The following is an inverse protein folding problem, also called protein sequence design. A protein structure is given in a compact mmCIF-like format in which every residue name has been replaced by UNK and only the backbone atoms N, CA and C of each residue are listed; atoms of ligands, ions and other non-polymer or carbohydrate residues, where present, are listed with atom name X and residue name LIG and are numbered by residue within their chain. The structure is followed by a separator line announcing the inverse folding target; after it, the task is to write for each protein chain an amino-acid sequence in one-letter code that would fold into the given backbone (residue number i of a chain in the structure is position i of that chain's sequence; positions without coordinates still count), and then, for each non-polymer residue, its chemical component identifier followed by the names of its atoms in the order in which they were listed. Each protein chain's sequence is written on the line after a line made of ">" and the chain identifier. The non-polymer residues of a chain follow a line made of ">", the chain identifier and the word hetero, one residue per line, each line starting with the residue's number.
data_IF_218761388647
#
_entry.id   IF_218761388647
#
_cell.length_a   1.000
_cell.length_b   1.000
_cell.length_c   1.000
_cell.angle_alpha   90.00
_cell.angle_beta   90.00
_cell.angle_gamma   90.00
#
_symmetry.space_group_name_H-M   'P 1'
#
loop_
_entity.id
_entity.type
_entity.pdbx_description
1 polymer ?
#
# COMPACT_ATOMS: atom_id res chain seq x y z
N UNK A 1 31.94 -82.53 5.12
CA UNK A 1 30.79 -81.24 4.84
C UNK A 1 31.37 -79.83 5.76
N UNK A 2 30.31 -79.37 4.09
CA UNK A 2 30.51 -78.01 3.80
C UNK A 2 28.79 -77.41 5.02
N UNK A 3 28.69 -76.10 5.35
CA UNK A 3 28.93 -74.85 3.90
C UNK A 3 29.82 -73.68 5.23
N UNK A 4 29.23 -72.92 4.78
CA UNK A 4 29.28 -71.43 3.45
C UNK A 4 29.93 -69.93 3.63
N UNK A 5 30.53 -69.68 2.42
CA UNK A 5 30.19 -68.63 1.78
C UNK A 5 30.00 -67.07 2.91
N UNK A 6 30.58 -66.25 2.55
CA UNK A 6 30.85 -64.79 2.58
C UNK A 6 29.56 -64.31 2.04
N UNK A 7 29.15 -62.95 2.24
CA UNK A 7 28.43 -61.32 1.65
C UNK A 7 28.49 -60.47 2.54
N UNK A 8 29.41 -59.32 3.37
CA UNK A 8 29.66 -58.38 1.87
C UNK A 8 28.89 -57.13 1.96
N UNK A 9 29.50 -56.27 3.42
CA UNK A 9 29.07 -55.13 3.63
C UNK A 9 29.89 -53.91 3.61
N UNK A 10 30.19 -53.04 2.51
CA UNK A 10 30.46 -51.84 2.18
C UNK A 10 30.22 -51.45 3.47
N UNK A 11 31.24 -50.23 3.42
CA UNK A 11 31.67 -49.34 4.74
C UNK A 11 30.85 -47.80 4.29
N UNK A 12 30.05 -47.20 5.26
CA UNK A 12 29.63 -46.21 4.73
C UNK A 12 29.98 -44.76 4.83
N UNK A 13 30.42 -44.11 3.80
CA UNK A 13 31.45 -42.93 3.64
C UNK A 13 30.81 -41.58 4.53
N UNK A 14 31.46 -41.31 5.90
CA UNK A 14 30.28 -40.64 6.56
C UNK A 14 30.90 -39.11 5.35
N UNK A 15 29.70 -38.37 5.04
CA UNK A 15 29.64 -36.79 4.06
C UNK A 15 30.76 -35.91 5.35
N UNK A 16 31.73 -35.34 5.28
CA UNK A 16 31.85 -34.39 6.05
C UNK A 16 31.58 -33.16 5.03
N UNK A 17 30.18 -32.45 5.34
CA UNK A 17 30.12 -31.40 4.63
C UNK A 17 30.68 -30.08 5.40
N UNK A 18 31.68 -29.57 4.07
CA UNK A 18 32.55 -28.51 3.97
C UNK A 18 31.81 -27.60 3.60
N UNK A 19 31.23 -26.47 4.91
CA UNK A 19 30.34 -25.25 4.83
C UNK A 19 31.81 -24.49 4.05
N UNK A 20 31.56 -24.19 2.75
CA UNK A 20 32.48 -23.29 2.11
C UNK A 20 31.09 -21.70 2.42
N UNK A 21 31.68 -21.11 3.59
CA UNK A 21 30.81 -19.94 3.86
C UNK A 21 31.35 -18.71 2.64
N UNK A 22 30.58 -19.21 1.38
CA UNK A 22 30.10 -17.97 0.36
C UNK A 22 29.57 -16.85 1.06
N UNK A 23 31.16 -15.90 1.88
CA UNK A 23 30.02 -14.38 1.82
C UNK A 23 29.92 -13.72 0.41
N UNK A 24 28.57 -13.86 0.56
CA UNK A 24 27.99 -12.67 -0.16
C UNK A 24 28.65 -11.32 0.22
N UNK A 25 29.52 -10.66 -1.02
CA UNK A 25 29.70 -9.16 -0.22
C UNK A 25 28.42 -8.37 0.21
N UNK A 26 28.85 -7.96 1.23
CA UNK A 26 28.00 -7.43 2.31
C UNK A 26 27.93 -5.71 0.72
N UNK A 27 26.91 -5.58 0.50
CA UNK A 27 26.48 -4.20 -0.79
C UNK A 27 26.61 -3.02 0.70
N UNK A 28 27.48 -2.43 0.58
CA UNK A 28 28.24 -1.34 1.38
C UNK A 28 26.49 -0.37 1.09
N UNK A 29 26.41 -0.23 2.44
CA UNK A 29 25.40 0.77 2.22
C UNK A 29 25.95 1.74 1.91
N UNK A 30 25.80 3.08 1.23
CA UNK A 30 26.35 4.13 0.37
C UNK A 30 27.05 5.21 1.84
N UNK A 31 28.41 4.45 1.65
CA UNK A 31 29.01 5.42 2.68
C UNK A 31 29.18 6.58 1.46
N UNK A 32 28.55 7.99 2.94
CA UNK A 32 28.59 9.10 2.15
C UNK A 32 27.01 9.51 1.76
N UNK A 33 25.80 8.80 2.02
CA UNK A 33 24.35 9.63 2.06
C UNK A 33 24.28 10.17 3.16
N UNK A 34 23.63 11.20 3.13
CA UNK A 34 23.68 12.20 4.83
C UNK A 34 22.49 11.24 5.44
N UNK A 35 21.56 10.65 5.02
CA UNK A 35 20.57 10.60 5.37
C UNK A 35 19.90 8.88 5.29
N UNK A 36 19.26 8.10 5.92
CA UNK A 36 19.13 6.78 5.95
C UNK A 36 17.68 6.56 4.92
N UNK A 37 17.18 7.17 4.06
CA UNK A 37 15.87 6.91 3.28
C UNK A 37 16.49 7.50 1.73
N UNK A 38 15.86 6.67 0.78
CA UNK A 38 16.35 7.17 -0.54
C UNK A 38 15.93 8.80 -0.97
N UNK A 39 16.85 8.30 -1.93
CA UNK A 39 16.72 10.26 -2.29
C UNK A 39 15.59 10.65 -2.95
N UNK A 40 15.46 11.98 -3.74
CA UNK A 40 13.97 12.79 -4.23
C UNK A 40 13.94 11.97 -5.79
N UNK A 41 12.72 11.45 -6.36
CA UNK A 41 12.48 10.88 -6.81
C UNK A 41 13.15 11.81 -8.55
N UNK A 42 13.89 11.16 -8.99
CA UNK A 42 13.78 11.76 -10.73
C UNK A 42 12.99 12.03 -11.23
N UNK A 43 12.98 13.54 -11.72
CA UNK A 43 11.87 13.85 -12.55
C UNK A 43 10.28 14.40 -11.83
N UNK A 44 10.26 14.76 -10.62
CA UNK A 44 9.41 14.78 -9.51
C UNK A 44 8.30 15.65 -10.25
N UNK A 45 8.96 16.82 -10.59
CA UNK A 45 7.98 17.94 -11.32
C UNK A 45 7.30 17.44 -12.23
N UNK A 46 7.89 16.68 -13.25
CA UNK A 46 7.08 16.13 -14.98
C UNK A 46 5.94 14.81 -14.11
N UNK A 47 6.40 13.99 -13.27
CA UNK A 47 5.76 12.95 -12.10
C UNK A 47 4.46 13.31 -11.63
N UNK A 48 4.65 14.43 -11.12
CA UNK A 48 3.55 15.11 -10.08
C UNK A 48 2.87 15.45 -11.29
N UNK A 49 3.26 16.65 -12.49
CA UNK A 49 2.20 17.14 -12.88
C UNK A 49 1.86 16.16 -13.95
N UNK A 50 1.86 15.13 -14.16
CA UNK A 50 1.64 14.18 -14.88
C UNK A 50 0.28 13.42 -14.55
N UNK A 51 0.57 12.83 -12.93
CA UNK A 51 -0.28 12.09 -12.51
C UNK A 51 -1.57 13.39 -12.03
N UNK A 52 -1.35 14.80 -11.83
CA UNK A 52 -2.30 15.30 -11.31
C UNK A 52 -3.77 15.97 -12.94
N UNK A 53 -2.49 15.67 -14.10
CA UNK A 53 -3.44 15.83 -15.47
C UNK A 53 -4.20 14.52 -15.48
N UNK A 54 -3.64 13.24 -15.18
CA UNK A 54 -4.28 11.86 -15.21
C UNK A 54 -5.78 12.37 -14.50
N UNK A 55 -5.23 12.49 -13.16
CA UNK A 55 -6.33 12.44 -12.28
C UNK A 55 -7.43 12.93 -12.87
N UNK A 56 -7.47 14.41 -12.90
CA UNK A 56 -8.32 15.91 -13.73
C UNK A 56 -8.99 14.79 -14.77
N UNK A 57 -8.15 14.24 -15.83
CA UNK A 57 -9.40 13.81 -17.01
C UNK A 57 -10.47 12.69 -16.47
N UNK A 58 -9.41 11.37 -15.88
CA UNK A 58 -10.23 10.30 -15.46
C UNK A 58 -10.77 10.11 -14.74
N UNK A 59 -11.35 11.42 -13.91
CA UNK A 59 -11.96 11.00 -12.07
C UNK A 59 -12.53 12.68 -12.00
N UNK A 60 -14.20 11.94 -11.74
CA UNK A 60 -15.23 13.18 -11.23
C UNK A 60 -14.73 14.51 -11.80
N UNK A 61 -16.22 15.22 -12.49
CA UNK A 61 -16.49 16.39 -12.91
C UNK A 61 -15.68 17.45 -11.88
N UNK A 62 -16.04 17.07 -10.38
CA UNK A 62 -15.42 17.78 -9.43
C UNK A 62 -13.90 18.50 -9.53
N UNK A 63 -12.97 17.65 -10.27
CA UNK A 63 -11.51 17.77 -10.44
C UNK A 63 -11.68 18.71 -11.67
N UNK A 64 -12.20 19.25 -12.94
CA UNK A 64 -12.29 20.11 -13.71
C UNK A 64 -11.67 21.30 -13.47
N UNK A 65 -12.09 22.07 -12.65
CA UNK A 65 -11.41 23.35 -12.41
C UNK A 65 -10.44 23.09 -11.24
N UNK A 66 -9.32 22.34 -11.36
CA UNK A 66 -8.32 22.01 -10.67
C UNK A 66 -7.07 22.77 -10.89
N UNK A 67 -6.18 23.55 -10.70
CA UNK A 67 -5.04 23.85 -11.34
C UNK A 67 -3.34 23.10 -11.36
N UNK A 68 -3.28 22.15 -11.99
CA UNK A 68 -1.99 21.28 -11.80
C UNK A 68 -0.88 22.22 -11.35
N UNK A 69 -0.87 23.45 -12.22
CA UNK A 69 0.22 23.93 -11.83
C UNK A 69 0.57 25.05 -10.65
N UNK A 70 -0.43 25.47 -10.59
CA UNK A 70 -0.73 26.14 -8.67
C UNK A 70 -0.28 24.98 -7.46
N UNK A 71 -1.61 23.79 -7.74
CA UNK A 71 -0.85 22.65 -6.92
C UNK A 71 0.37 22.16 -7.02
N UNK A 72 1.33 22.19 -7.98
CA UNK A 72 2.56 21.88 -7.90
C UNK A 72 3.44 23.25 -6.94
N UNK A 73 3.11 24.36 -7.30
CA UNK A 73 3.67 25.50 -6.74
C UNK A 73 3.87 25.71 -4.98
N UNK A 74 2.02 24.97 -5.11
CA UNK A 74 1.98 24.89 -3.71
C UNK A 74 2.80 24.06 -2.75
N UNK A 75 2.96 22.76 -3.64
CA UNK A 75 3.79 21.73 -2.59
C UNK A 75 4.97 21.59 -2.39
N UNK A 76 5.94 22.54 -3.96
CA UNK A 76 7.09 22.72 -3.94
C UNK A 76 7.76 23.68 -2.57
N UNK A 77 6.91 24.86 -2.16
CA UNK A 77 6.97 25.46 -1.13
C UNK A 77 8.25 24.46 0.11
N UNK A 78 7.97 23.46 0.35
CA UNK A 78 8.82 22.57 1.05
C UNK A 78 9.76 22.09 0.52
N UNK A 79 10.46 22.01 -0.26
CA UNK A 79 11.44 22.31 -1.45
C UNK A 79 12.63 23.43 -1.08
N UNK A 80 11.95 24.30 -0.85
CA UNK A 80 12.82 25.26 -0.22
C UNK A 80 13.31 25.01 1.08
N UNK A 81 12.65 24.47 2.22
CA UNK A 81 13.01 24.07 3.97
C UNK A 81 14.05 23.33 4.26
N UNK A 82 14.36 23.73 5.19
CA UNK A 82 15.70 22.57 5.84
C UNK A 82 15.24 20.78 5.70
N UNK A 83 15.63 20.13 5.35
CA UNK A 83 14.65 18.95 5.26
C UNK A 83 14.44 18.23 6.40
N UNK A 84 14.93 18.34 7.81
CA UNK A 84 13.99 18.72 8.58
C UNK A 84 13.40 19.42 9.49
N UNK A 85 12.87 20.45 8.74
CA UNK A 85 11.99 21.35 9.44
C UNK A 85 11.16 21.54 9.02
N UNK A 86 10.00 20.37 7.99
CA UNK A 86 9.19 20.71 7.53
C UNK A 86 7.95 20.00 8.15
N UNK A 87 7.01 20.88 8.13
CA UNK A 87 5.64 20.84 9.41
C UNK A 87 4.70 20.37 7.91
N UNK A 88 3.62 19.26 8.87
CA UNK A 88 2.32 19.45 8.13
C UNK A 88 1.40 20.57 7.68
N UNK A 89 1.92 21.44 8.57
CA UNK A 89 0.59 22.97 8.14
C UNK A 89 1.65 23.44 6.75
N UNK A 90 2.85 23.11 6.89
CA UNK A 90 3.49 23.79 5.15
C UNK A 90 2.99 23.04 4.04
N UNK A 91 1.95 22.22 4.10
CA UNK A 91 1.18 21.63 2.92
C UNK A 91 -0.16 21.80 3.28
N UNK A 92 -0.45 22.66 4.25
CA UNK A 92 -2.15 23.37 4.00
C UNK A 92 -2.40 24.10 2.81
N UNK A 93 -1.51 24.76 1.96
CA UNK A 93 -2.04 25.47 0.63
C UNK A 93 -2.19 24.29 -0.45
N UNK A 94 -1.18 23.81 -0.46
CA UNK A 94 -1.48 22.28 -1.23
C UNK A 94 -2.75 21.42 -0.92
N UNK A 95 -2.85 21.20 -0.27
CA UNK A 95 -4.21 20.44 0.42
C UNK A 95 -5.42 21.01 -0.26
N UNK A 96 -5.50 22.32 0.32
CA UNK A 96 -6.66 23.57 -0.08
C UNK A 96 -6.79 23.32 -1.14
N UNK A 97 -5.68 23.54 -2.38
CA UNK A 97 -5.85 23.39 -3.55
C UNK A 97 -6.48 22.14 -4.38
N UNK A 98 -5.98 21.56 -3.55
CA UNK A 98 -6.33 20.11 -4.15
C UNK A 98 -7.32 19.29 -3.44
N UNK A 99 -7.62 19.59 -2.78
CA UNK A 99 -8.75 19.24 -1.99
C UNK A 99 -10.24 18.82 -2.88
N UNK A 100 -10.66 17.51 -2.80
CA UNK A 100 -12.31 17.91 -3.29
C UNK A 100 -13.16 16.46 -2.81
N UNK A 101 -14.12 16.32 -2.64
CA UNK A 101 -15.01 15.31 -1.90
C UNK A 101 -14.60 13.82 -2.48
N UNK A 102 -14.35 13.03 -0.94
CA UNK A 102 -14.70 11.82 -1.36
C UNK A 102 -15.82 11.00 -1.09
N UNK A 103 -16.52 10.29 -2.14
CA UNK A 103 -17.64 9.84 -1.74
C UNK A 103 -17.96 8.95 -0.98
N UNK A 104 -19.43 9.45 -0.14
CA UNK A 104 -19.61 8.55 0.71
C UNK A 104 -19.26 6.77 0.86
N UNK A 105 -18.73 5.82 1.88
CA UNK A 105 -18.57 4.73 1.74
C UNK A 105 -18.05 3.73 1.00
N UNK A 106 -16.73 5.19 0.57
CA UNK A 106 -15.62 4.50 -0.75
C UNK A 106 -14.60 4.92 -0.12
N UNK A 107 -14.30 5.29 1.09
CA UNK A 107 -13.14 5.44 2.41
C UNK A 107 -12.48 3.99 2.10
N UNK A 108 -11.01 3.88 2.33
CA UNK A 108 -10.44 2.46 2.19
C UNK A 108 -8.77 2.94 2.83
N UNK A 109 -9.04 2.79 4.36
CA UNK A 109 -7.34 2.83 5.29
C UNK A 109 -6.43 1.81 4.93
N UNK A 110 -5.90 1.71 5.17
CA UNK A 110 -4.90 0.45 5.18
C UNK A 110 -3.35 0.63 6.05
N UNK A 111 -3.08 -0.80 6.73
CA UNK A 111 -1.94 -0.81 7.50
C UNK A 111 -1.12 -1.99 6.32
N UNK A 112 0.24 -2.08 5.83
CA UNK A 112 0.93 -3.13 5.40
C UNK A 112 0.51 -3.93 4.20
N UNK A 113 -0.50 -2.90 3.22
CA UNK A 113 -0.88 -3.90 1.87
C UNK A 113 -0.68 -2.87 1.21
N UNK A 114 -0.34 -1.90 0.73
CA UNK A 114 0.15 -0.96 -0.54
C UNK A 114 -0.94 -1.10 -1.51
N UNK A 115 -0.03 -2.14 -2.55
CA UNK A 115 0.01 -2.60 -4.03
C UNK A 115 -1.70 -3.74 -3.56
N UNK A 116 -2.25 -4.29 -2.56
CA UNK A 116 -3.17 -5.01 -2.48
C UNK A 116 -4.13 -3.95 -2.95
N UNK A 117 -3.92 -2.66 -1.71
CA UNK A 117 -4.97 -1.78 -1.60
C UNK A 117 -5.24 -0.79 -2.99
N UNK A 118 -4.36 -0.55 -3.83
CA UNK A 118 -3.85 0.18 -5.05
C UNK A 118 -4.40 -0.98 -6.14
N UNK A 119 -4.48 -1.77 -5.89
CA UNK A 119 -5.15 -2.78 -7.09
C UNK A 119 -6.26 -3.16 -6.86
N UNK A 120 -7.10 -2.95 -5.86
CA UNK A 120 -8.39 -3.65 -5.10
C UNK A 120 -9.51 -2.21 -5.52
N UNK A 121 -8.49 -1.07 -4.89
CA UNK A 121 -9.09 0.47 -5.56
C UNK A 121 -9.54 0.59 -6.76
N UNK A 122 -9.01 0.17 -7.61
CA UNK A 122 -9.04 0.11 -9.56
C UNK A 122 -9.24 1.58 -9.70
N UNK A 123 -8.03 2.55 -9.29
CA UNK A 123 -8.13 3.86 -9.74
C UNK A 123 -9.65 4.66 -9.17
N UNK A 124 -9.88 4.11 -8.16
CA UNK A 124 -11.06 4.71 -7.36
C UNK A 124 -12.80 4.18 -7.67
N UNK A 125 -12.52 3.05 -8.83
CA UNK A 125 -14.08 3.18 -9.65
C UNK A 125 -15.03 1.98 -8.03
N UNK A 126 -13.84 1.08 -7.11
CA UNK A 126 -14.49 0.21 -5.94
C UNK A 126 -14.28 0.63 -5.09
N UNK A 127 -12.95 1.64 -4.41
CA UNK A 127 -12.82 2.13 -3.64
C UNK A 127 -12.36 3.34 -3.80
N UNK A 128 -11.77 4.06 -2.70
CA UNK A 128 -11.28 5.47 -2.84
C UNK A 128 -9.76 5.43 -1.43
N UNK A 129 -8.95 4.92 -2.00
CA UNK A 129 -7.48 4.92 -0.67
C UNK A 129 -7.11 6.32 -0.88
N UNK A 130 -6.55 6.85 0.03
CA UNK A 130 -5.95 8.15 -0.05
C UNK A 130 -5.16 7.99 -1.56
N UNK A 131 -4.11 6.82 -1.65
CA UNK A 131 -3.01 7.25 -2.81
C UNK A 131 -4.31 7.21 -4.54
N UNK A 132 -5.49 7.39 -4.23
CA UNK A 132 -6.32 7.39 -5.14
C UNK A 132 -7.04 9.12 -4.84
N UNK A 133 -6.59 9.53 -4.04
CA UNK A 133 -7.32 10.52 -4.07
C UNK A 133 -6.14 11.80 -4.72
N UNK A 134 -6.50 13.19 -4.96
CA UNK A 134 -5.79 13.71 -6.12
C UNK A 134 -4.40 14.35 -5.17
N UNK A 135 -4.40 14.74 -3.98
CA UNK A 135 -3.38 15.29 -3.00
C UNK A 135 -2.40 13.68 -2.54
N UNK A 136 -2.90 12.41 -2.67
CA UNK A 136 -2.35 11.16 -2.13
C UNK A 136 -1.21 10.71 -3.56
N UNK A 137 -2.44 10.76 -4.33
CA UNK A 137 -2.19 10.22 -5.87
C UNK A 137 -0.71 11.30 -6.33
N UNK A 138 -0.64 12.04 -6.32
CA UNK A 138 0.84 12.83 -6.73
C UNK A 138 1.94 12.74 -5.93
N UNK A 139 1.69 12.48 -4.44
CA UNK A 139 3.41 11.62 -3.60
C UNK A 139 2.99 10.26 -3.71
N UNK A 140 2.26 9.78 -4.48
CA UNK A 140 2.31 8.13 -3.98
C UNK A 140 3.49 7.81 -4.75
N UNK A 141 4.30 6.81 -3.61
CA UNK A 141 5.38 6.10 -3.91
C UNK A 141 6.80 7.28 -4.31
N UNK A 142 6.91 8.25 -3.79
CA UNK A 142 7.79 9.42 -4.61
C UNK A 142 8.20 9.81 -3.60
N UNK A 143 9.74 10.15 -3.11
CA UNK A 143 10.48 10.73 -2.20
C UNK A 143 10.87 12.28 -2.73
N UNK A 144 11.06 13.45 -2.01
CA UNK A 144 11.59 14.46 -1.82
C UNK A 144 12.23 15.04 -0.56
N UNK A 145 12.96 15.71 -1.31
CA UNK A 145 13.82 16.50 0.17
C UNK A 145 14.71 17.71 -0.45
N UNK A 146 15.16 19.01 0.17
CA UNK A 146 16.03 19.61 -0.37
C UNK A 146 17.14 19.22 0.70
N UNK A 147 18.63 19.36 -0.40
CA UNK A 147 19.67 19.75 0.15
C UNK A 147 20.15 20.14 1.59
N UNK A 148 21.11 20.11 2.61
CA UNK A 148 21.33 20.51 3.69
C UNK A 148 21.94 21.76 3.39
N UNK A 149 22.98 22.00 2.84
CA UNK A 149 23.84 22.50 2.05
C UNK A 149 24.18 23.35 1.15
N UNK A 150 22.55 23.17 0.57
CA UNK A 150 22.76 24.02 -0.71
C UNK A 150 21.20 23.55 -1.20
N UNK A 151 20.55 24.69 -2.37
CA UNK A 151 19.76 24.82 -2.95
C UNK A 151 18.44 23.91 -3.42
N UNK A 152 19.58 23.03 -4.27
CA UNK A 152 19.08 21.95 -4.63
C UNK A 152 18.34 20.74 -3.86
N UNK A 153 17.68 20.10 -4.74
CA UNK A 153 16.79 18.37 -4.34
C UNK A 153 18.16 18.10 -3.56
N UNK A 154 18.30 16.67 -3.02
CA UNK A 154 19.13 15.86 -2.80
C UNK A 154 18.14 14.05 -3.30
N UNK A 155 19.28 13.82 -4.62
CA UNK A 155 18.84 12.71 -5.24
C UNK A 155 19.32 11.79 -4.48
N UNK A 156 20.51 11.66 -3.72
CA UNK A 156 21.08 10.57 -3.07
C UNK A 156 20.25 10.17 -1.88
N UNK A 157 20.03 10.26 -1.10
CA UNK A 157 19.31 10.26 0.17
C UNK A 157 18.55 11.24 0.91
N UNK A 158 17.30 11.11 1.28
CA UNK A 158 16.22 11.78 2.07
C UNK A 158 15.87 11.43 3.57
N UNK A 159 16.04 12.06 4.52
CA UNK A 159 15.55 11.68 5.90
C UNK A 159 14.23 11.00 6.13
N UNK A 160 14.61 9.97 7.06
CA UNK A 160 13.28 9.55 7.06
C UNK A 160 12.74 9.69 8.97
N UNK A 161 11.93 9.15 9.41
CA UNK A 161 11.45 9.45 10.66
C UNK A 161 12.72 9.11 11.55
N UNK A 162 13.54 8.03 11.38
CA UNK A 162 14.19 7.59 12.31
C UNK A 162 15.45 9.15 12.23
N UNK A 163 15.84 9.90 11.29
CA UNK A 163 16.56 11.09 11.24
C UNK A 163 16.01 12.03 11.94
N UNK A 164 14.67 12.12 11.11
CA UNK A 164 13.87 13.46 12.00
C UNK A 164 12.54 12.82 12.11
N UNK A 165 11.88 13.84 12.56
CA UNK A 165 10.49 13.49 12.88
C UNK A 165 9.86 14.59 11.50
N UNK A 166 10.29 16.16 11.23
CA UNK A 166 9.96 16.79 10.53
C UNK A 166 10.62 17.15 8.94
N UNK A 167 10.62 16.12 8.50
CA UNK A 167 10.62 15.59 7.10
C UNK A 167 9.66 16.07 6.35
N UNK A 168 10.08 16.15 4.80
CA UNK A 168 9.03 16.70 4.06
C UNK A 168 8.18 15.29 3.70
N UNK A 169 8.29 14.01 3.79
CA UNK A 169 7.70 13.01 3.34
C UNK A 169 7.10 12.74 4.24
N UNK A 170 6.81 12.85 5.51
CA UNK A 170 6.64 11.69 6.55
C UNK A 170 5.01 13.30 7.30
N UNK A 171 5.56 14.85 7.21
CA UNK A 171 5.29 15.75 7.09
C UNK A 171 3.89 16.37 6.30
N UNK A 172 4.01 15.48 5.02
CA UNK A 172 3.25 15.21 4.13
C UNK A 172 2.26 14.73 4.17
N UNK A 173 2.32 13.19 4.33
CA UNK A 173 1.35 12.26 4.81
C UNK A 173 0.36 12.16 6.14
N UNK A 174 1.42 12.71 7.09
CA UNK A 174 0.47 13.41 8.13
C UNK A 174 -0.68 14.26 7.79
N UNK A 175 0.18 15.43 6.87
CA UNK A 175 -0.82 15.85 6.40
C UNK A 175 -2.10 15.72 5.83
N UNK A 176 -2.06 14.62 4.46
CA UNK A 176 -2.49 14.12 3.68
C UNK A 176 -3.81 13.16 4.48
N UNK A 177 -3.25 12.42 5.19
CA UNK A 177 -3.57 11.39 6.24
C UNK A 177 -4.64 12.03 7.12
N UNK A 178 -4.76 13.06 7.92
CA UNK A 178 -5.73 14.13 8.55
C UNK A 178 -6.59 14.38 7.76
N UNK A 179 -6.43 15.10 6.43
CA UNK A 179 -7.53 15.79 5.86
C UNK A 179 -8.61 14.61 5.57
N UNK A 180 -7.67 13.02 4.78
CA UNK A 180 -8.26 12.04 4.12
C UNK A 180 -9.36 11.29 5.46
N UNK A 181 -9.26 11.42 6.74
CA UNK A 181 -9.72 10.97 7.79
C UNK A 181 -11.03 12.19 7.79
N UNK A 182 -10.71 13.24 7.83
CA UNK A 182 -11.79 14.66 8.04
C UNK A 182 -13.21 14.54 7.16
N UNK A 183 -12.27 14.19 5.80
CA UNK A 183 -13.41 14.20 4.64
C UNK A 183 -14.41 12.94 4.53
N UNK A 184 -13.61 11.82 4.89
CA UNK A 184 -14.36 10.21 5.13
C UNK A 184 -15.70 10.24 5.31
N UNK A 185 -16.63 9.70 5.44
CA UNK A 185 -17.52 9.60 5.73
C UNK A 185 -18.77 8.29 5.04
N UNK A 186 -19.92 7.43 6.02
CA UNK A 186 -20.23 6.48 6.09
C UNK A 186 -19.79 5.45 6.33
N UNK A 187 -19.40 4.02 5.90
CA UNK A 187 -19.12 3.26 6.29
C UNK A 187 -17.34 3.14 5.62
N UNK A 188 -16.36 3.22 6.72
CA UNK A 188 -14.69 3.15 6.53
C UNK A 188 -14.29 1.70 6.43
N UNK A 189 -13.44 1.32 5.21
CA UNK A 189 -12.94 0.35 5.32
C UNK A 189 -11.66 0.20 5.72
N UNK A 190 -11.25 -0.88 6.14
CA UNK A 190 -9.96 -0.60 6.96
C UNK A 190 -9.06 -2.08 5.98
N UNK A 191 -7.83 -2.33 5.30
CA UNK A 191 -7.12 -3.12 5.07
C UNK A 191 -6.01 -3.66 5.70
N UNK A 192 -6.22 -4.59 6.77
CA UNK A 192 -4.59 -5.06 7.30
C UNK A 192 -4.27 -6.20 7.14
N UNK A 193 -3.02 -6.20 7.34
CA UNK A 193 -2.12 -7.41 7.09
C UNK A 193 -2.13 -8.26 8.16
N UNK A 194 -3.31 -9.44 7.89
CA UNK A 194 -2.39 -10.76 8.94
C UNK A 194 -1.81 -11.20 8.99
N UNK A 195 -0.80 -10.86 8.15
CA UNK A 195 0.77 -12.11 8.02
C UNK A 195 1.65 -11.32 8.34
N UNK A 196 1.62 -9.91 8.93
CA UNK A 196 2.97 -8.82 8.72
C UNK A 196 2.97 -9.49 10.27
N UNK A 197 4.84 -9.47 10.84
CA UNK A 197 5.12 -10.97 11.37
C UNK A 197 4.98 -9.28 12.58
N UNK A 198 5.07 -8.32 12.67
CA UNK A 198 5.00 -7.04 13.67
C UNK A 198 3.22 -7.00 14.03
N UNK A 199 2.62 -7.92 13.94
CA UNK A 199 1.14 -7.54 13.74
C UNK A 199 0.27 -6.52 13.17
N UNK A 200 -1.16 -6.82 12.79
CA UNK A 200 -1.61 -6.48 11.98
C UNK A 200 -1.99 -4.96 12.10
N UNK A 201 -2.02 -4.12 13.14
CA UNK A 201 -2.76 -2.81 13.18
C UNK A 201 -1.27 -2.08 14.21
N UNK A 202 -0.46 -1.45 13.79
CA UNK A 202 0.69 -0.76 14.59
C UNK A 202 -0.13 0.37 15.33
N UNK A 203 0.60 0.30 16.74
CA UNK A 203 -0.15 1.02 17.66
C UNK A 203 0.56 2.41 17.36
N UNK A 204 1.58 2.59 16.72
CA UNK A 204 1.98 3.61 16.14
C UNK A 204 2.14 3.71 14.66
N UNK A 205 1.35 4.87 14.22
CA UNK A 205 1.54 4.75 12.70
C UNK A 205 0.59 5.63 12.11
N UNK A 206 1.02 5.65 10.76
CA UNK A 206 -0.58 6.44 10.70
C UNK A 206 -2.18 6.64 10.59
N UNK A 207 -2.31 5.23 10.49
CA UNK A 207 -3.70 5.11 10.84
C UNK A 207 -4.18 5.14 12.40
N UNK A 208 -3.14 5.12 13.13
CA UNK A 208 -3.30 5.04 14.66
C UNK A 208 -3.07 6.73 15.42
N UNK A 209 -2.40 7.03 14.48
CA UNK A 209 -1.96 8.57 15.54
C UNK A 209 -2.63 9.70 14.22
N UNK A 210 -2.43 9.60 13.10
CA UNK A 210 -3.06 10.50 11.95
C UNK A 210 -4.04 10.33 11.14
N UNK A 211 -5.37 9.24 11.80
CA UNK A 211 -6.62 8.85 10.62
C UNK A 211 -7.37 8.70 12.02
N UNK A 212 -7.66 7.53 12.65
CA UNK A 212 -8.48 7.44 14.07
C UNK A 212 -9.02 8.26 14.64
N UNK A 213 -8.03 9.86 15.25
CA UNK A 213 -7.85 10.50 15.90
C UNK A 213 -8.95 11.70 15.46
N UNK A 214 -8.90 11.77 13.47
CA UNK A 214 -9.48 12.86 12.95
C UNK A 214 -11.05 12.41 12.62
N UNK A 215 -11.07 11.19 12.26
CA UNK A 215 -12.31 10.38 11.82
C UNK A 215 -13.69 11.42 12.77
N UNK A 216 -14.63 11.79 11.74
CA UNK A 216 -15.98 12.92 11.95
C UNK A 216 -16.79 11.52 12.39
N UNK A 217 -17.27 11.40 13.56
CA UNK A 217 -18.20 10.43 14.26
C UNK A 217 -19.26 10.46 14.03
N UNK A 218 -19.50 11.68 13.79
CA UNK A 218 -21.09 12.07 13.00
C UNK A 218 -21.94 11.67 12.05
N UNK A 219 -20.45 11.34 10.80
CA UNK A 219 -20.14 11.00 9.54
C UNK A 219 -19.78 9.90 9.24
N UNK A 220 -20.01 9.50 10.28
CA UNK A 220 -19.66 7.56 10.42
C UNK A 220 -20.49 6.90 10.64
N UNK A 221 -21.01 5.75 9.71
CA UNK A 221 -22.01 4.74 10.20
C UNK A 221 -21.29 3.75 10.78
N UNK A 222 -19.91 3.20 10.46
CA UNK A 222 -19.61 1.95 11.15
C UNK A 222 -18.11 1.89 10.00
N UNK A 223 -17.20 0.82 11.15
CA UNK A 223 -16.03 0.82 10.48
C UNK A 223 -15.86 -1.00 10.11
N UNK A 224 -15.65 -1.35 9.19
CA UNK A 224 -15.66 -2.60 8.83
C UNK A 224 -13.80 -2.89 8.63
N UNK A 225 -13.08 -3.61 9.40
CA UNK A 225 -11.97 -4.12 9.33
C UNK A 225 -12.03 -5.55 8.29
N UNK A 226 -10.97 -5.91 7.04
CA UNK A 226 -10.22 -6.87 6.52
C UNK A 226 -9.02 -7.09 6.99
N UNK A 227 -9.03 -7.76 7.79
CA UNK A 227 -7.47 -8.63 8.39
C UNK A 227 -7.23 -9.55 7.05
N UNK A 228 -6.59 -9.54 5.94
CA UNK A 228 -6.36 -10.04 4.45
C UNK A 228 -4.63 -10.93 5.05
N UNK A 229 -4.75 -12.47 4.76
CA UNK A 229 -3.53 -13.42 4.98
C UNK A 229 -2.94 -13.29 3.66
N UNK A 230 -1.55 -13.69 3.29
CA UNK A 230 -1.05 -13.85 2.48
C UNK A 230 -1.48 -15.50 1.97
N UNK A 231 -1.15 -15.69 0.66
CA UNK A 231 -2.00 -16.71 0.05
C UNK A 231 -0.61 -17.96 0.44
N UNK A 232 -1.23 -19.29 0.98
CA UNK A 232 -0.21 -19.93 1.80
C UNK A 232 0.99 -19.15 3.07
N UNK A 233 0.65 -17.87 3.15
CA UNK A 233 1.33 -17.17 3.93
C UNK A 233 1.27 -17.46 5.50
N UNK A 234 2.20 -16.89 6.53
CA UNK A 234 1.76 -16.80 7.91
C UNK A 234 0.29 -16.37 8.35
N UNK A 235 -0.44 -17.08 9.25
CA UNK A 235 -1.37 -16.25 9.76
C UNK A 235 -0.81 -15.73 11.51
N UNK A 236 -0.02 -14.64 11.23
CA UNK A 236 0.32 -14.23 12.72
C UNK A 236 -1.27 -13.72 13.63
N UNK A 237 -2.26 -12.69 13.02
CA UNK A 237 -3.10 -12.17 13.50
C UNK A 237 -3.93 -12.35 13.14
N UNK A 238 -5.19 -13.10 13.60
CA UNK A 238 -6.81 -12.74 12.59
C UNK A 238 -7.61 -11.89 13.65
N UNK A 239 -8.93 -11.59 13.08
CA UNK A 239 -9.94 -10.82 13.53
C UNK A 239 -9.83 -11.06 15.62
N UNK A 240 -10.42 -10.13 16.12
CA UNK A 240 -9.78 -10.16 17.49
C UNK A 240 -8.35 -10.85 18.49
N UNK A 241 -7.69 -10.86 17.25
CA UNK A 241 -6.47 -11.12 18.12
C UNK A 241 -5.81 -10.14 18.01
N UNK A 242 -4.59 -10.25 19.41
CA UNK A 242 -3.33 -9.62 19.24
C UNK A 242 -3.13 -8.13 18.98
N UNK A 243 -2.73 -7.06 18.36
CA UNK A 243 -3.06 -6.13 17.63
C UNK A 243 -4.52 -5.78 17.19
N UNK A 244 -4.82 -6.62 16.30
CA UNK A 244 -6.70 -6.06 15.85
C UNK A 244 -7.65 -6.05 17.08
N UNK A 245 -7.20 -7.00 17.94
CA UNK A 245 -8.36 -6.46 19.60
C UNK A 245 -7.97 -4.85 19.87
N UNK A 246 -6.69 -5.06 20.59
CA UNK A 246 -6.48 -3.51 20.15
C UNK A 246 -7.05 -2.65 19.51
N UNK A 247 -6.86 -2.36 18.46
CA UNK A 247 -7.60 -1.65 17.63
C UNK A 247 -9.50 -1.81 17.56
N UNK A 248 -9.82 -3.02 18.04
CA UNK A 248 -11.02 -3.11 18.12
C UNK A 248 -12.04 -2.53 19.31
N UNK A 249 -10.69 -2.64 20.42
CA UNK A 249 -10.86 -1.78 21.73
C UNK A 249 -10.97 -0.37 21.36
N UNK A 250 -10.01 -0.29 20.55
CA UNK A 250 -10.08 1.10 20.56
C UNK A 250 -11.16 1.70 19.79
N UNK A 251 -11.54 1.69 18.79
CA UNK A 251 -12.54 1.89 18.09
C UNK A 251 -14.16 1.84 18.86
N UNK A 252 -13.99 0.63 19.67
CA UNK A 252 -15.30 0.37 20.45
C UNK A 252 -15.42 1.93 21.89
N UNK A 253 -14.11 1.56 22.47
CA UNK A 253 -14.07 3.04 23.18
C UNK A 253 -14.18 4.11 23.20
N UNK A 254 -14.04 4.78 21.66
CA UNK A 254 -14.33 5.59 20.89
C UNK A 254 -15.88 5.92 20.51
N UNK A 255 -16.68 4.78 20.47
CA UNK A 255 -18.09 4.70 20.61
C UNK A 255 -18.01 4.63 19.16
N UNK A 256 -17.92 3.89 17.98
CA UNK A 256 -18.05 3.71 16.72
C UNK A 256 -18.15 2.21 16.91
N UNK A 257 -19.70 1.75 15.78
CA UNK A 257 -19.94 0.44 15.24
C UNK A 257 -18.41 -0.19 14.87
N UNK A 258 -18.26 -1.25 14.51
CA UNK A 258 -17.27 -2.22 14.15
C UNK A 258 -18.03 -3.21 13.99
N UNK A 259 -16.75 -4.17 12.61
CA UNK A 259 -17.01 -5.48 12.41
C UNK A 259 -15.75 -5.80 11.89
N UNK A 260 -15.11 -7.04 12.25
CA UNK A 260 -13.76 -7.47 11.32
C UNK A 260 -14.31 -8.83 10.63
N UNK A 261 -13.39 -8.95 9.39
CA UNK A 261 -13.77 -9.97 8.65
C UNK A 261 -12.50 -10.29 8.73
N UNK A 262 -12.13 -11.70 8.48
CA UNK A 262 -10.67 -12.51 8.49
C UNK A 262 -10.84 -12.86 6.60
N UNK A 263 -10.00 -12.70 5.41
CA UNK A 263 -9.38 -13.13 4.54
C UNK A 263 -10.98 -12.56 3.53
N UNK A 264 -11.37 -11.24 3.38
CA UNK A 264 -12.45 -10.69 2.88
C UNK A 264 -12.63 -10.97 1.56
N UNK A 265 -13.94 -11.68 0.83
CA UNK A 265 -13.69 -12.46 0.02
C UNK A 265 -13.43 -11.93 -1.01
N UNK A 266 -14.01 -10.97 -2.00
CA UNK A 266 -13.42 -10.21 -3.00
C UNK A 266 -12.01 -9.52 -3.28
N UNK A 267 -11.27 -9.31 -1.54
CA UNK A 267 -10.18 -9.20 -2.00
C UNK A 267 -9.09 -10.38 -2.06
N UNK A 268 -9.93 -11.50 -1.31
CA UNK A 268 -9.29 -12.42 -1.34
C UNK A 268 -9.00 -13.34 -3.00
N UNK A 269 -10.22 -12.93 -3.90
CA UNK A 269 -10.49 -13.53 -4.90
C UNK A 269 -8.71 -12.43 -5.70
N UNK A 270 -8.76 -11.48 -5.49
CA UNK A 270 -8.18 -10.75 -6.34
C UNK A 270 -6.34 -11.33 -5.97
N UNK A 271 -5.94 -11.63 -4.58
CA UNK A 271 -4.60 -12.03 -4.40
C UNK A 271 -4.78 -13.56 -5.09
N UNK A 272 -5.77 -14.64 -5.38
CA UNK A 272 -5.99 -15.48 -5.95
C UNK A 272 -5.42 -15.37 -7.36
N UNK A 273 -5.67 -14.80 -7.75
CA UNK A 273 -4.91 -14.19 -9.34
C UNK A 273 -3.89 -14.60 -9.90
N UNK A 274 -3.01 -14.72 -8.65
CA UNK A 274 -1.41 -15.12 -8.85
C UNK A 274 -1.32 -16.50 -8.15
N UNK A 275 -2.23 -16.90 -7.49
CA UNK A 275 -2.05 -18.22 -6.71
C UNK A 275 -3.32 -19.07 -7.23
N UNK A 276 -3.56 -19.35 -8.33
CA UNK A 276 -4.37 -19.77 -9.19
C UNK A 276 -4.70 -21.43 -8.36
N UNK A 277 -3.45 -21.98 -8.75
CA UNK A 277 -3.63 -23.33 -8.60
C UNK A 277 -3.50 -23.90 -6.53
N UNK A 278 -3.57 -22.72 -5.80
CA UNK A 278 -3.22 -23.11 -4.15
C UNK A 278 -4.57 -23.37 -4.10
N UNK A 279 -4.08 -24.00 -3.38
CA UNK A 279 -5.34 -25.31 -2.13
C UNK A 279 -6.83 -24.05 -1.85
N UNK A 280 -6.07 -22.71 -1.12
CA UNK A 280 -6.82 -21.69 -0.74
C UNK A 280 -7.66 -20.82 -1.61
N UNK A 281 -7.61 -21.09 -3.16
CA UNK A 281 -7.93 -20.67 -4.40
C UNK A 281 -8.67 -21.66 -5.11
N UNK A 282 -8.92 -22.93 -4.60
CA UNK A 282 -9.24 -23.33 -5.42
C UNK A 282 -11.22 -23.59 -5.23
N UNK A 283 -11.08 -22.80 -6.64
CA UNK A 283 -12.80 -22.53 -6.55
C UNK A 283 -13.74 -24.09 -6.94
N UNK A 284 -14.53 -24.26 -6.16
CA UNK A 284 -15.10 -25.65 -6.05
C UNK A 284 -15.70 -25.73 -7.11
N UNK A 285 -15.56 -26.74 -7.75
CA UNK A 285 -16.52 -27.35 -9.00
C UNK A 285 -17.87 -27.79 -9.15
N UNK A 286 -18.95 -26.92 -7.98
CA UNK A 286 -20.19 -27.28 -7.99
C UNK A 286 -20.59 -26.68 -9.31
N UNK A 287 -20.91 -27.48 -10.46
CA UNK A 287 -22.04 -27.52 -11.21
C UNK A 287 -23.08 -26.33 -11.45
N UNK A 288 -22.23 -25.50 -12.34
CA UNK A 288 -22.90 -24.94 -13.19
C UNK A 288 -22.19 -24.19 -14.55
N UNK A 289 -20.74 -24.41 -14.25
CA UNK A 289 -19.77 -23.91 -15.52
C UNK A 289 -19.49 -25.10 -16.27
N UNK A 290 -20.42 -26.51 -16.26
CA UNK A 290 -20.35 -27.44 -17.36
C UNK A 290 -21.65 -27.00 -18.46
N UNK A 291 -22.20 -26.03 -18.29
CA UNK A 291 -23.19 -25.99 -19.80
C UNK A 291 -22.83 -24.60 -20.20
N UNK A 292 -21.86 -23.83 -20.19
CA UNK A 292 -21.87 -22.85 -20.86
C UNK A 292 -20.30 -22.81 -21.67
N UNK A 293 -19.70 -23.96 -21.31
CA UNK A 293 -18.34 -24.01 -22.50
C UNK A 293 -18.56 -24.19 -23.75
N UNK A 294 -19.79 -24.53 -24.39
CA UNK A 294 -19.41 -24.80 -25.72
C UNK A 294 -19.88 -23.22 -26.57
N UNK A 295 -20.33 -22.43 -25.70
CA UNK A 295 -21.25 -21.06 -26.20
C UNK A 295 -20.35 -19.55 -26.43
N UNK A 296 -19.01 -19.81 -25.40
CA UNK A 296 -18.25 -19.04 -25.25
C UNK A 296 -16.86 -19.01 -25.57
N UNK A 297 -16.67 -19.82 -27.00
CA UNK A 297 -15.77 -19.95 -28.13
C UNK A 297 -16.71 -19.26 -29.16
N UNK A 298 -17.54 -18.90 -29.22
CA UNK A 298 -17.76 -17.85 -30.70
C UNK A 298 -16.64 -17.05 -30.86
N UNK A 299 -15.94 -17.21 -32.08
CA UNK A 299 -14.75 -16.80 -32.74
C UNK A 299 -14.93 -15.29 -32.32
N UNK A 300 -14.35 -14.70 -31.23
CA UNK A 300 -14.28 -13.14 -31.70
C UNK A 300 -13.90 -12.69 -32.68
N UNK A 301 -14.53 -11.91 -34.12
CA UNK A 301 -14.10 -11.37 -35.15
C UNK A 301 -13.01 -10.72 -34.76
N UNK A 302 -11.83 -11.02 -35.51
CA UNK A 302 -10.36 -10.41 -35.20
C UNK A 302 -10.41 -9.09 -35.45
N UNK A 303 -11.73 -8.13 -35.68
CA UNK A 303 -11.66 -6.62 -35.63
C UNK A 303 -11.82 -5.69 -34.54
N UNK A 304 -11.72 -6.51 -33.47
CA UNK A 304 -12.20 -5.76 -32.24
C UNK A 304 -10.73 -6.21 -31.11
N UNK A 305 -10.03 -6.84 -31.70
CA UNK A 305 -8.49 -6.97 -30.82
C UNK A 305 -7.76 -5.43 -31.12
N UNK A 306 -8.36 -4.10 -30.42
CA UNK A 306 -7.24 -3.39 -30.63
C UNK A 306 -6.18 -3.61 -29.26
N UNK A 307 -5.04 -4.03 -29.90
CA UNK A 307 -4.09 -3.88 -28.72
C UNK A 307 -3.94 -2.19 -28.73
N UNK A 308 -3.62 -1.88 -27.07
CA UNK A 308 -2.85 -0.63 -27.21
C UNK A 308 -1.38 -0.24 -28.10
N UNK A 309 -1.47 -0.97 -29.61
CA UNK A 309 -0.53 0.39 -30.34
C UNK A 309 -0.33 1.49 -30.17
N UNK A 310 0.75 2.04 -30.25
CA UNK A 310 0.95 2.93 -30.12
C UNK A 310 0.96 3.62 -31.66
N UNK A 311 0.09 4.71 -32.16
CA UNK A 311 0.24 4.90 -33.69
C UNK A 311 0.89 6.33 -33.65
#
# INVERSE_FOLDING_TARGET
>A
AGPGRARGGRPRPALLLLLLHLRWPQVAGAAGAPWSGPGTTPHLQSIFLGRCAEQIALQNPELRDKNCTAIWEAFKVVLDKDPCSVLPSDYDLFINLSRHSIPRDKSLFWENNHLLVTSFGENGRRFVPLCNILYGRVGDFLNWCRQTNASGLDYQSCPTSGDCENNPVDSFWKSASIQYARDSSGVINVMLNGSEPAGAYPVKGFFADFEIPYLQKDKITRIEIWVMHEIGGPKVESCGEGSVKLLEDRLDKMGFQYSCIDDYTPVKLLQCVEHSTHPDCALSSNSYISRLLPHLFGAVPQSYLRSCVPG
#
